data_IF_434980440778
#
_entry.id   IF_434980440778
#
_cell.length_a   1.000
_cell.length_b   1.000
_cell.length_c   1.000
_cell.angle_alpha   90.00
_cell.angle_beta   90.00
_cell.angle_gamma   90.00
#
_symmetry.space_group_name_H-M   'P 1'
#
loop_
_entity.id
_entity.type
_entity.pdbx_description
1 polymer ?
#
# COMPACT_ATOMS: atom_id res chain seq x y z
N UNK A 1 39.10 -5.87 -8.53
CA UNK A 1 38.56 -6.58 -7.18
C UNK A 1 37.18 -7.09 -7.03
N UNK A 2 37.00 -8.45 -7.31
CA UNK A 2 35.59 -9.02 -7.72
C UNK A 2 35.07 -9.08 -6.36
N UNK A 3 34.05 -7.60 -6.63
CA UNK A 3 32.92 -7.68 -5.29
C UNK A 3 31.64 -8.75 -5.71
N UNK A 4 31.65 -9.40 -4.48
CA UNK A 4 30.94 -10.58 -4.78
C UNK A 4 28.93 -10.12 -5.20
N UNK A 5 28.21 -10.94 -6.17
CA UNK A 5 26.94 -10.55 -6.62
C UNK A 5 26.31 -10.48 -5.73
N UNK A 6 25.98 -11.29 -4.21
CA UNK A 6 25.16 -11.23 -3.40
C UNK A 6 25.86 -9.46 -3.02
N UNK A 7 26.77 -9.03 -2.52
CA UNK A 7 26.59 -7.28 -3.12
C UNK A 7 26.28 -6.47 -3.60
N UNK A 8 26.16 -7.09 -4.74
CA UNK A 8 25.93 -6.07 -6.09
C UNK A 8 24.44 -5.83 -5.68
N UNK A 9 23.79 -7.38 -5.55
CA UNK A 9 22.15 -7.71 -5.32
C UNK A 9 21.79 -6.69 -4.79
N UNK A 10 22.55 -6.64 -2.88
CA UNK A 10 21.89 -5.87 -1.96
C UNK A 10 21.69 -4.01 -2.32
N UNK A 11 23.34 -3.81 -3.20
CA UNK A 11 23.26 -2.45 -3.85
C UNK A 11 22.08 -2.22 -4.37
N UNK A 12 21.68 -2.90 -5.16
CA UNK A 12 20.80 -2.45 -6.32
C UNK A 12 19.59 -2.51 -5.60
N UNK A 13 19.25 -2.81 -4.60
CA UNK A 13 18.21 -2.66 -3.73
C UNK A 13 17.77 -1.63 -3.15
N UNK A 14 19.07 -1.15 -2.42
CA UNK A 14 18.88 -0.90 -1.61
C UNK A 14 18.67 1.03 -2.29
N UNK A 15 19.55 1.38 -3.01
CA UNK A 15 20.03 2.80 -4.38
C UNK A 15 19.20 2.63 -5.68
N UNK A 16 18.52 1.64 -5.88
CA UNK A 16 17.20 1.23 -6.98
C UNK A 16 17.98 1.31 -8.30
N UNK A 17 19.29 0.78 -7.98
CA UNK A 17 20.51 0.68 -9.36
C UNK A 17 20.36 -0.58 -10.53
N UNK A 18 20.37 -0.49 -11.56
CA UNK A 18 20.51 -1.17 -12.32
C UNK A 18 21.79 -2.24 -12.28
N UNK A 19 22.04 -3.79 -13.02
CA UNK A 19 23.34 -3.95 -12.46
C UNK A 19 24.69 -3.34 -13.45
N UNK A 20 24.31 -2.45 -14.66
CA UNK A 20 25.09 -2.17 -15.30
C UNK A 20 26.15 -0.37 -14.12
N UNK A 21 24.44 -0.13 -13.71
CA UNK A 21 24.71 1.41 -12.47
C UNK A 21 25.77 0.40 -11.48
N UNK A 22 25.34 -0.20 -10.76
CA UNK A 22 25.93 -1.08 -9.89
C UNK A 22 27.62 -1.29 -9.83
N UNK A 23 27.63 -1.92 -11.00
CA UNK A 23 29.19 -2.52 -11.50
C UNK A 23 30.01 -1.45 -11.49
N UNK A 24 29.67 -0.05 -12.68
CA UNK A 24 30.31 0.84 -13.24
C UNK A 24 30.47 2.02 -11.68
N UNK A 25 29.26 2.15 -10.56
CA UNK A 25 29.98 2.80 -9.59
C UNK A 25 30.84 1.87 -8.81
N UNK A 26 30.78 1.11 -8.30
CA UNK A 26 31.59 0.14 -7.69
C UNK A 26 32.67 -0.09 -7.96
N UNK A 27 32.95 0.24 -9.56
CA UNK A 27 34.59 0.34 -9.87
C UNK A 27 35.14 1.56 -10.24
N UNK A 28 34.11 2.84 -9.88
CA UNK A 28 34.82 3.87 -9.86
C UNK A 28 35.12 3.90 -8.21
N UNK A 29 34.34 3.60 -7.29
CA UNK A 29 34.39 3.78 -6.34
C UNK A 29 35.90 3.12 -5.75
N UNK A 30 36.30 2.42 -6.14
CA UNK A 30 37.57 1.39 -6.16
C UNK A 30 38.72 2.27 -6.70
N UNK A 31 38.39 3.11 -8.15
CA UNK A 31 39.68 3.82 -8.87
C UNK A 31 39.59 4.93 -8.16
N UNK A 32 38.14 5.81 -7.56
CA UNK A 32 38.55 7.29 -7.44
C UNK A 32 38.40 7.81 -8.31
N UNK A 33 39.24 8.27 -9.38
CA UNK A 33 38.93 9.15 -10.73
C UNK A 33 39.32 7.77 -11.85
N UNK A 34 38.19 8.14 -12.77
CA UNK A 34 38.32 7.42 -14.24
C UNK A 34 37.58 7.58 -15.60
N UNK A 35 38.21 7.48 -16.17
CA UNK A 35 37.64 7.87 -17.46
C UNK A 35 36.19 6.30 -18.11
N UNK A 36 35.38 6.66 -18.82
CA UNK A 36 34.69 5.75 -19.14
C UNK A 36 34.66 4.44 -19.58
N UNK A 37 35.73 4.70 -20.47
CA UNK A 37 36.65 3.44 -21.21
C UNK A 37 37.28 2.13 -20.15
N UNK A 38 37.51 3.21 -19.36
CA UNK A 38 38.63 2.62 -18.24
C UNK A 38 37.58 1.85 -17.14
N UNK A 39 36.23 2.37 -17.26
CA UNK A 39 35.54 1.78 -16.13
C UNK A 39 35.07 0.52 -17.06
N UNK A 40 34.46 0.86 -18.36
CA UNK A 40 34.02 -0.19 -19.23
C UNK A 40 34.68 -1.51 -18.99
N UNK A 41 36.06 -1.37 -19.26
CA UNK A 41 37.03 -2.22 -18.76
C UNK A 41 36.70 -2.70 -17.19
N UNK A 42 36.91 -2.13 -16.34
CA UNK A 42 37.10 -2.35 -14.82
C UNK A 42 35.97 -3.10 -14.59
N UNK A 43 34.55 -2.64 -15.38
CA UNK A 43 33.36 -2.81 -14.41
C UNK A 43 32.51 -4.23 -15.22
N UNK A 44 33.49 -5.01 -16.28
CA UNK A 44 32.84 -5.82 -17.39
C UNK A 44 31.34 -5.43 -18.01
N UNK A 45 31.40 -3.91 -18.37
CA UNK A 45 30.19 -3.37 -18.85
C UNK A 45 30.23 -2.94 -20.19
N UNK A 46 29.73 -2.96 -21.29
CA UNK A 46 29.94 -3.07 -22.96
C UNK A 46 30.05 -0.96 -23.21
N UNK A 47 30.84 -0.82 -23.53
CA UNK A 47 31.82 0.68 -23.98
C UNK A 47 30.44 1.58 -23.95
N UNK A 48 29.52 0.99 -24.94
CA UNK A 48 28.50 1.40 -25.68
C UNK A 48 27.42 2.21 -24.85
N UNK A 49 27.33 1.54 -23.79
CA UNK A 49 26.75 1.52 -22.45
C UNK A 49 26.83 2.23 -21.63
N UNK A 50 28.62 2.23 -21.17
CA UNK A 50 28.98 3.04 -20.22
C UNK A 50 29.12 4.54 -19.75
N UNK A 51 28.68 4.96 -21.39
CA UNK A 51 28.69 6.43 -21.18
C UNK A 51 26.89 6.96 -20.43
N UNK A 52 26.15 6.20 -21.06
CA UNK A 52 24.36 5.89 -20.53
C UNK A 52 24.38 5.73 -19.31
N UNK A 53 25.30 4.81 -18.88
CA UNK A 53 25.48 4.07 -17.30
C UNK A 53 25.86 5.61 -16.54
N UNK A 54 26.69 6.62 -16.73
CA UNK A 54 27.63 7.29 -16.16
C UNK A 54 27.00 8.37 -16.75
N UNK A 55 25.73 8.75 -16.89
CA UNK A 55 25.06 9.79 -17.04
C UNK A 55 24.29 9.52 -16.08
N UNK A 56 23.58 8.19 -16.06
CA UNK A 56 22.51 7.74 -15.22
C UNK A 56 22.88 7.93 -14.17
N UNK A 57 24.20 7.35 -13.32
CA UNK A 57 24.50 7.66 -11.96
C UNK A 57 24.91 9.14 -11.80
N UNK A 58 24.89 10.11 -12.38
CA UNK A 58 25.52 11.53 -12.64
C UNK A 58 24.04 11.94 -12.32
N UNK A 59 23.02 11.99 -13.15
CA UNK A 59 21.84 12.09 -12.37
C UNK A 59 21.18 11.52 -11.35
N UNK A 60 21.74 10.61 -10.51
CA UNK A 60 21.27 10.05 -9.61
C UNK A 60 22.00 10.60 -8.45
N UNK A 61 22.96 11.28 -8.85
CA UNK A 61 23.48 11.71 -7.60
C UNK A 61 24.75 10.96 -7.10
N UNK A 62 25.36 9.63 -8.02
CA UNK A 62 26.52 8.68 -7.22
C UNK A 62 27.59 9.31 -8.06
N UNK A 63 27.76 10.36 -8.80
CA UNK A 63 28.86 10.34 -9.73
C UNK A 63 28.77 12.05 -10.37
N UNK A 64 30.15 12.61 -10.36
CA UNK A 64 30.36 13.92 -10.44
C UNK A 64 31.33 13.54 -11.97
N UNK A 65 31.26 14.67 -13.15
CA UNK A 65 31.49 14.54 -14.47
C UNK A 65 32.87 15.76 -13.58
N UNK A 66 34.27 15.47 -14.41
CA UNK A 66 34.94 16.58 -14.40
C UNK A 66 34.95 16.42 -15.70
N UNK A 67 35.13 18.35 -15.99
CA UNK A 67 35.12 17.85 -17.61
C UNK A 67 36.97 18.24 -18.02
N UNK A 68 37.31 17.72 -18.73
CA UNK A 68 38.76 17.51 -19.46
C UNK A 68 38.91 16.78 -20.83
N UNK A 69 40.11 16.94 -21.15
CA UNK A 69 40.27 16.00 -22.62
C UNK A 69 41.61 14.64 -21.91
N UNK A 70 41.00 13.83 -21.59
CA UNK A 70 39.59 13.08 -21.79
C UNK A 70 38.70 13.35 -20.79
N UNK A 71 37.24 13.27 -20.71
CA UNK A 71 36.49 13.50 -19.74
C UNK A 71 36.64 12.39 -18.59
N UNK A 72 36.85 12.54 -17.11
CA UNK A 72 37.12 11.77 -16.33
C UNK A 72 35.56 12.04 -15.35
N UNK A 73 35.27 10.91 -14.55
CA UNK A 73 34.20 10.82 -13.32
C UNK A 73 34.92 10.55 -12.02
N UNK A 74 34.35 10.80 -11.21
CA UNK A 74 34.85 10.96 -9.69
C UNK A 74 33.35 10.53 -8.90
N UNK A 75 33.77 9.28 -7.94
CA UNK A 75 33.07 8.67 -7.24
C UNK A 75 32.47 9.90 -6.10
N UNK A 76 31.05 10.14 -5.64
CA UNK A 76 30.74 10.76 -4.77
C UNK A 76 30.67 9.76 -3.16
N UNK A 77 31.74 10.29 -2.65
CA UNK A 77 31.49 9.83 -1.13
C UNK A 77 29.88 8.87 -0.67
N UNK A 78 30.22 7.59 -0.11
CA UNK A 78 28.78 6.33 -0.42
C UNK A 78 27.51 7.28 1.48
N UNK A 79 28.34 8.07 2.05
CA UNK A 79 27.71 8.73 2.82
C UNK A 79 26.76 9.54 2.40
N UNK A 80 27.60 10.57 1.68
CA UNK A 80 26.95 11.41 0.61
C UNK A 80 25.86 11.04 -0.40
N UNK A 81 25.85 10.26 -1.00
CA UNK A 81 25.57 9.37 -2.10
C UNK A 81 23.99 8.79 -0.85
N UNK A 82 24.23 8.40 0.14
CA UNK A 82 22.84 8.27 0.94
C UNK A 82 21.54 9.32 1.23
N UNK A 83 22.63 10.46 1.72
CA UNK A 83 21.69 11.98 1.62
C UNK A 83 21.25 12.52 0.29
N UNK A 84 22.06 12.46 -0.61
CA UNK A 84 21.20 12.71 -2.16
C UNK A 84 20.07 11.42 -2.55
N UNK A 85 20.26 10.74 -2.55
CA UNK A 85 19.22 9.43 -2.93
C UNK A 85 17.80 9.65 -1.81
N UNK A 86 18.35 9.69 -0.66
CA UNK A 86 17.09 10.07 0.08
C UNK A 86 16.52 11.19 0.05
N UNK A 87 17.24 12.61 -0.31
CA UNK A 87 16.72 13.52 -1.38
C UNK A 87 16.01 13.91 -2.23
N UNK A 88 16.72 13.14 -3.36
CA UNK A 88 15.71 12.87 -4.47
C UNK A 88 14.68 12.39 -4.28
N UNK A 89 13.99 10.74 -3.71
CA UNK A 89 13.45 10.15 -3.48
C UNK A 89 12.12 10.79 -2.79
N UNK A 90 12.16 12.07 -1.93
CA UNK A 90 11.35 12.88 -1.42
C UNK A 90 10.66 13.85 -2.31
N UNK A 91 11.51 14.33 -3.39
CA UNK A 91 11.39 15.23 -3.90
C UNK A 91 10.36 14.73 -4.73
N UNK A 92 11.03 13.41 -5.99
CA UNK A 92 10.05 12.99 -6.78
C UNK A 92 8.96 12.45 -6.10
N UNK A 93 8.51 11.92 -5.07
CA UNK A 93 7.26 11.63 -4.45
C UNK A 93 6.68 12.60 -3.91
N UNK A 94 6.66 13.81 -3.76
CA UNK A 94 6.30 15.11 -3.91
C UNK A 94 5.69 15.37 -4.99
N UNK A 95 6.69 15.87 -5.96
CA UNK A 95 6.17 15.65 -7.52
C UNK A 95 4.82 14.79 -8.44
N UNK A 96 5.15 13.72 -7.45
CA UNK A 96 4.33 12.48 -8.19
C UNK A 96 3.22 13.14 -7.35
N UNK A 97 3.18 13.38 -5.92
CA UNK A 97 1.81 13.60 -5.45
C UNK A 97 1.34 14.74 -6.27
N UNK A 98 1.82 15.97 -6.06
CA UNK A 98 1.20 17.16 -7.25
C UNK A 98 0.72 16.59 -7.95
N UNK A 99 1.30 16.25 -8.74
CA UNK A 99 0.84 15.50 -10.39
C UNK A 99 -0.41 14.89 -10.21
N UNK A 100 -0.87 13.86 -9.65
CA UNK A 100 -2.02 13.20 -9.17
C UNK A 100 -2.98 14.13 -8.37
N UNK A 101 -2.64 14.90 -7.70
CA UNK A 101 -3.44 15.90 -7.22
C UNK A 101 -4.12 16.78 -8.24
N UNK A 102 -3.50 17.52 -9.20
CA UNK A 102 -3.78 18.21 -10.07
C UNK A 102 -4.82 17.58 -11.33
N UNK A 103 -4.20 15.89 -11.47
CA UNK A 103 -5.20 15.21 -11.79
C UNK A 103 -6.67 15.05 -11.78
N UNK A 104 -7.15 15.59 -10.67
CA UNK A 104 -8.45 15.41 -10.19
C UNK A 104 -9.10 16.53 -10.77
N UNK A 105 -8.57 17.66 -11.29
CA UNK A 105 -8.86 18.57 -11.65
C UNK A 105 -8.64 18.65 -13.24
N UNK A 106 -8.68 17.89 -14.17
CA UNK A 106 -8.50 17.62 -14.94
C UNK A 106 -9.46 17.02 -16.25
N UNK A 107 -9.62 17.55 -17.52
CA UNK A 107 -10.22 16.98 -18.84
C UNK A 107 -10.32 15.42 -18.90
N UNK A 108 -8.87 14.52 -18.44
CA UNK A 108 -8.49 13.12 -18.48
C UNK A 108 -9.26 12.42 -17.33
N UNK A 109 -9.43 13.28 -16.16
CA UNK A 109 -10.22 12.52 -15.32
C UNK A 109 -11.66 12.50 -15.06
N UNK A 110 -11.85 13.22 -15.84
CA UNK A 110 -13.58 13.37 -16.40
C UNK A 110 -13.87 12.48 -18.05
N UNK A 111 -12.51 11.97 -18.43
CA UNK A 111 -12.86 11.59 -19.39
C UNK A 111 -12.91 10.20 -19.28
N UNK A 112 -11.83 9.63 -18.19
CA UNK A 112 -11.55 8.15 -17.84
C UNK A 112 -12.80 7.90 -16.65
N UNK A 113 -13.62 8.78 -15.43
CA UNK A 113 -14.66 8.59 -15.09
C UNK A 113 -16.04 8.36 -16.51
N UNK A 114 -15.95 8.95 -17.70
CA UNK A 114 -16.80 8.63 -18.24
C UNK A 114 -16.45 7.29 -19.45
N UNK A 115 -15.69 6.63 -19.26
CA UNK A 115 -15.67 5.58 -19.59
C UNK A 115 -15.86 4.71 -18.43
N UNK A 116 -15.51 4.96 -16.82
CA UNK A 116 -16.26 3.90 -16.43
C UNK A 116 -17.34 3.92 -16.29
N UNK A 117 -18.08 5.10 -16.14
CA UNK A 117 -19.37 4.91 -15.95
C UNK A 117 -20.42 4.10 -17.33
N UNK A 118 -19.75 4.47 -18.86
CA UNK A 118 -20.14 3.58 -19.78
C UNK A 118 -20.03 2.20 -19.57
N UNK A 119 -18.69 1.93 -18.61
CA UNK A 119 -18.44 0.48 -18.60
C UNK A 119 -19.21 0.10 -17.65
N UNK A 120 -19.93 0.53 -16.79
CA UNK A 120 -20.39 0.05 -15.40
C UNK A 120 -22.33 -0.23 -16.47
N UNK A 121 -22.38 0.60 -17.29
CA UNK A 121 -23.91 0.60 -17.95
C UNK A 121 -23.84 -1.16 -18.90
N UNK A 122 -22.43 -1.34 -19.65
CA UNK A 122 -22.73 -2.48 -20.36
C UNK A 122 -22.25 -3.65 -19.12
N UNK A 123 -21.96 -3.46 -18.14
CA UNK A 123 -21.79 -4.66 -16.62
C UNK A 123 -23.82 -5.23 -17.04
N UNK A 124 -23.82 -6.73 -16.98
CA UNK A 124 -24.60 -7.51 -16.87
C UNK A 124 -25.06 -7.64 -15.92
N UNK A 125 -26.05 -7.96 -14.88
CA UNK A 125 -26.41 -8.29 -13.77
C UNK A 125 -26.17 -9.06 -12.77
N UNK A 126 -25.16 -10.10 -13.73
CA UNK A 126 -24.40 -11.47 -13.23
C UNK A 126 -22.69 -10.71 -12.25
N UNK A 127 -22.40 -9.87 -12.99
CA UNK A 127 -21.24 -9.14 -12.85
C UNK A 127 -21.09 -8.07 -11.53
N UNK A 128 -22.20 -8.34 -10.84
CA UNK A 128 -22.50 -7.84 -9.39
C UNK A 128 -21.42 -7.84 -8.14
N UNK A 129 -20.50 -8.76 -8.80
CA UNK A 129 -19.19 -9.39 -7.91
C UNK A 129 -18.21 -9.96 -8.56
N UNK A 130 -17.41 -9.74 -7.63
CA UNK A 130 -15.56 -10.14 -7.66
C UNK A 130 -14.51 -10.51 -6.80
N UNK A 131 -13.43 -11.17 -7.10
CA UNK A 131 -12.79 -11.50 -6.18
C UNK A 131 -11.13 -10.84 -6.36
N UNK A 132 -11.02 -10.12 -5.14
CA UNK A 132 -9.53 -9.31 -4.80
C UNK A 132 -8.14 -10.14 -4.28
N UNK A 133 -7.08 -9.80 -4.82
CA UNK A 133 -6.15 -11.23 -4.40
C UNK A 133 -4.92 -9.99 -3.63
N UNK A 134 -4.28 -10.71 -2.60
CA UNK A 134 -3.50 -9.23 -2.05
C UNK A 134 -3.89 -9.04 -0.80
N UNK A 135 -3.60 -9.00 0.56
CA UNK A 135 -4.01 -7.66 1.47
C UNK A 135 -4.70 -6.61 1.58
N UNK A 136 -3.47 -5.89 0.63
CA UNK A 136 -2.97 -4.76 0.59
C UNK A 136 -4.52 -4.33 -0.62
N UNK A 137 -4.51 -4.93 -1.40
CA UNK A 137 -5.79 -4.43 -2.68
C UNK A 137 -6.91 -4.58 -2.25
N UNK A 138 -6.97 -5.60 -0.52
CA UNK A 138 -8.43 -6.37 -0.17
C UNK A 138 -8.87 -4.73 1.08
N UNK A 139 -7.50 -4.05 1.53
CA UNK A 139 -7.38 -2.94 2.26
C UNK A 139 -8.38 -2.02 1.77
N UNK A 140 -7.51 -1.67 0.33
CA UNK A 140 -7.72 -0.77 -0.43
C UNK A 140 -9.06 -0.57 -1.23
N UNK A 141 -9.27 -1.65 -1.76
CA UNK A 141 -10.81 -1.85 -2.02
C UNK A 141 -12.40 -1.41 -0.83
N UNK A 142 -11.59 -1.90 0.49
CA UNK A 142 -12.38 -1.88 1.66
C UNK A 142 -12.77 -0.55 2.83
N UNK A 143 -11.26 0.16 2.41
CA UNK A 143 -11.45 1.70 2.28
C UNK A 143 -12.29 2.52 1.19
N UNK A 144 -12.37 2.60 0.34
CA UNK A 144 -13.07 3.02 -0.97
C UNK A 144 -14.37 2.62 -0.57
N UNK A 145 -14.88 1.63 -0.71
CA UNK A 145 -16.46 1.11 0.28
C UNK A 145 -16.98 1.53 1.33
N UNK A 146 -16.36 1.81 2.41
CA UNK A 146 -16.29 2.05 3.64
C UNK A 146 -16.52 3.79 3.45
N UNK A 147 -15.41 4.22 2.51
CA UNK A 147 -15.71 5.80 2.18
C UNK A 147 -17.20 6.02 1.89
N UNK A 148 -17.48 5.26 1.23
CA UNK A 148 -19.26 5.77 0.53
C UNK A 148 -20.35 5.37 0.99
N UNK A 149 -19.95 4.99 2.21
CA UNK A 149 -20.95 4.44 3.64
C UNK A 149 -21.82 5.70 3.55
N UNK A 150 -23.18 5.93 3.52
CA UNK A 150 -24.01 6.62 3.72
C UNK A 150 -24.74 6.72 5.20
N UNK A 151 -25.10 5.44 5.59
CA UNK A 151 -25.91 5.10 6.76
C UNK A 151 -25.36 4.25 7.91
N UNK A 152 -24.91 3.31 7.31
CA UNK A 152 -24.18 1.73 8.33
C UNK A 152 -22.81 1.58 7.69
N UNK A 153 -22.30 1.14 8.67
CA UNK A 153 -21.12 -0.29 8.84
C UNK A 153 -20.76 -0.75 9.40
N UNK A 154 -20.51 -2.14 9.19
CA UNK A 154 -20.85 -3.26 9.84
C UNK A 154 -19.56 -4.11 9.46
N UNK A 155 -18.76 -4.63 10.55
CA UNK A 155 -17.49 -5.09 10.27
C UNK A 155 -17.63 -6.41 11.01
N UNK A 156 -17.21 -7.61 10.50
CA UNK A 156 -16.86 -8.68 11.65
C UNK A 156 -15.36 -9.26 11.37
N UNK A 157 -14.20 -9.62 12.75
CA UNK A 157 -13.78 -9.71 12.09
C UNK A 157 -12.58 -10.60 13.17
N UNK A 158 -11.09 -10.66 12.74
CA UNK A 158 -10.12 -11.51 13.50
C UNK A 158 -9.91 -10.67 14.78
N UNK A 159 -9.00 -10.70 15.90
CA UNK A 159 -8.15 -9.94 17.23
C UNK A 159 -6.94 -9.17 15.85
N UNK A 160 -6.48 -9.87 15.35
CA UNK A 160 -5.64 -9.06 14.05
C UNK A 160 -5.98 -8.94 13.41
N UNK A 161 -7.13 -8.75 12.89
CA UNK A 161 -7.82 -8.24 12.15
C UNK A 161 -8.31 -6.98 12.59
N UNK A 162 -8.77 -6.85 13.43
CA UNK A 162 -9.52 -5.89 14.59
C UNK A 162 -7.78 -4.86 14.27
N UNK A 163 -6.96 -4.59 15.13
CA UNK A 163 -6.15 -4.10 15.21
C UNK A 163 -5.54 -3.43 13.57
N UNK A 164 -5.33 -4.55 12.89
CA UNK A 164 -4.78 -3.81 11.56
C UNK A 164 -6.37 -2.70 10.70
N UNK A 165 -7.45 -2.77 11.13
CA UNK A 165 -8.50 -1.96 10.99
C UNK A 165 -8.33 -1.00 11.88
N UNK A 166 -8.40 -0.67 12.91
CA UNK A 166 -8.07 0.55 13.81
C UNK A 166 -6.71 1.14 13.14
N UNK A 167 -5.96 0.64 13.20
CA UNK A 167 -4.02 1.24 12.23
C UNK A 167 -4.41 1.86 11.11
N UNK A 168 -5.58 1.05 10.11
CA UNK A 168 -5.55 1.42 8.83
C UNK A 168 -6.55 2.17 8.56
N UNK A 169 -7.64 2.26 9.21
CA UNK A 169 -8.87 2.82 8.99
C UNK A 169 -9.29 3.60 9.99
N UNK A 170 -9.05 4.13 10.65
CA UNK A 170 -9.58 5.07 11.67
C UNK A 170 -9.61 6.29 11.52
N UNK A 171 -8.66 7.20 10.46
CA UNK A 171 -9.38 8.09 9.45
C UNK A 171 -10.99 8.54 8.79
N UNK A 172 -10.49 7.29 8.31
CA UNK A 172 -11.81 6.96 7.48
C UNK A 172 -12.79 6.85 8.53
N UNK A 173 -13.26 6.15 9.43
CA UNK A 173 -14.25 6.26 10.53
C UNK A 173 -14.37 7.42 11.14
N UNK A 174 -13.39 8.37 11.09
CA UNK A 174 -14.10 9.47 11.76
C UNK A 174 -14.74 10.57 10.85
N UNK A 175 -13.52 10.35 9.28
CA UNK A 175 -14.57 10.79 8.49
C UNK A 175 -16.28 10.20 7.99
N UNK A 176 -16.19 9.12 7.75
CA UNK A 176 -17.67 8.90 8.42
C UNK A 176 -18.64 9.04 9.48
N UNK A 177 -18.23 9.31 10.49
CA UNK A 177 -18.97 9.50 11.46
C UNK A 177 -19.40 10.46 11.66
N UNK A 178 -18.56 11.44 11.35
CA UNK A 178 -18.65 12.92 11.27
C UNK A 178 -19.85 13.26 10.49
N UNK A 179 -20.31 12.44 9.56
CA UNK A 179 -21.20 12.59 8.09
C UNK A 179 -22.57 11.99 9.09
N UNK A 180 -22.95 11.41 10.66
CA UNK A 180 -23.71 10.59 10.85
C UNK A 180 -23.82 8.93 10.48
N UNK A 181 -22.85 8.20 10.13
CA UNK A 181 -22.84 7.02 9.32
C UNK A 181 -22.63 6.21 10.55
N UNK A 182 -23.68 5.06 11.15
CA UNK A 182 -23.46 4.03 12.10
C UNK A 182 -22.03 3.22 12.04
N UNK A 183 -21.23 3.20 12.89
CA UNK A 183 -20.13 1.84 12.67
C UNK A 183 -20.05 0.99 13.95
N UNK A 184 -19.95 -0.14 13.62
CA UNK A 184 -20.34 -1.62 14.52
C UNK A 184 -19.24 -2.43 14.40
N UNK A 185 -18.55 -2.87 15.17
CA UNK A 185 -16.97 -3.77 14.56
C UNK A 185 -17.44 -5.06 16.06
N UNK A 186 -18.05 -6.29 15.07
CA UNK A 186 -17.58 -7.63 15.92
C UNK A 186 -16.16 -7.94 15.94
N UNK A 187 -14.86 -8.28 17.16
CA UNK A 187 -14.28 -8.96 16.90
C UNK A 187 -14.07 -9.76 18.29
N UNK A 188 -13.15 -10.91 18.16
CA UNK A 188 -12.43 -11.13 19.90
C UNK A 188 -11.62 -10.35 20.25
N UNK A 189 -11.71 -9.77 21.46
CA UNK A 189 -10.78 -8.89 22.11
C UNK A 189 -10.00 -9.43 23.19
N UNK A 190 -8.59 -9.07 22.80
CA UNK A 190 -7.57 -9.37 23.33
C UNK A 190 -6.94 -8.04 24.65
N UNK A 191 -6.72 -8.41 25.31
CA UNK A 191 -6.32 -7.07 26.57
C UNK A 191 -5.01 -6.27 25.69
N UNK A 192 -3.85 -6.65 24.30
CA UNK A 192 -3.26 -5.73 23.74
C UNK A 192 -4.36 -4.73 22.71
N UNK A 193 -5.48 -5.53 22.39
CA UNK A 193 -6.76 -4.57 21.30
C UNK A 193 -7.19 -3.12 22.34
N UNK A 194 -7.33 -3.37 23.58
CA UNK A 194 -8.14 -2.18 24.66
C UNK A 194 -7.50 -0.82 24.45
N UNK A 195 -6.35 -0.98 24.13
CA UNK A 195 -5.68 0.75 24.19
C UNK A 195 -5.88 1.45 22.83
N UNK A 196 -6.08 0.51 21.69
CA UNK A 196 -6.63 0.77 20.23
C UNK A 196 -8.47 1.06 20.35
N UNK A 197 -9.29 -0.20 20.66
CA UNK A 197 -10.42 0.15 20.98
C UNK A 197 -10.70 1.49 21.85
N UNK A 198 -9.88 1.55 22.48
CA UNK A 198 -10.53 3.02 23.26
C UNK A 198 -10.84 4.33 22.09
N UNK A 199 -9.49 4.50 21.34
CA UNK A 199 -9.31 5.30 20.31
C UNK A 199 -10.59 5.28 19.28
N UNK A 200 -10.43 3.76 18.69
CA UNK A 200 -11.82 3.62 17.79
C UNK A 200 -13.58 4.24 18.69
N UNK A 201 -13.38 3.76 19.43
CA UNK A 201 -14.74 3.71 20.12
C UNK A 201 -15.40 5.67 20.41
N UNK A 202 -14.62 6.27 20.01
CA UNK A 202 -14.88 7.56 19.63
C UNK A 202 -16.04 8.02 18.53
N UNK A 203 -15.65 7.08 17.33
CA UNK A 203 -16.11 6.69 16.30
C UNK A 203 -17.04 5.31 15.82
N UNK A 204 -16.86 4.57 16.56
CA UNK A 204 -17.83 2.91 16.50
C UNK A 204 -17.76 2.60 17.60
N UNK A 205 -18.85 1.59 17.32
CA UNK A 205 -19.07 0.72 18.47
C UNK A 205 -18.62 -0.66 18.43
N UNK A 206 -17.62 -1.30 19.54
CA UNK A 206 -17.12 -2.27 19.33
C UNK A 206 -17.39 -3.46 20.34
N UNK A 207 -17.79 -4.43 19.79
CA UNK A 207 -18.17 -5.56 20.94
C UNK A 207 -17.79 -6.72 20.51
N UNK A 208 -17.53 -7.73 21.74
CA UNK A 208 -16.10 -8.85 21.63
C UNK A 208 -17.51 -10.16 21.31
N UNK A 209 -16.85 -10.66 20.51
CA UNK A 209 -17.81 -11.83 19.55
C UNK A 209 -16.57 -12.97 19.58
N UNK A 210 -17.29 -14.72 19.53
CA UNK A 210 -16.30 -15.51 19.58
C UNK A 210 -16.01 -16.26 18.48
N UNK A 211 -17.12 -15.47 17.44
CA UNK A 211 -16.82 -16.08 15.70
C UNK A 211 -15.70 -15.64 15.07
N UNK A 212 -15.32 -15.58 14.27
CA UNK A 212 -13.89 -16.01 13.38
C UNK A 212 -14.21 -15.71 11.99
N UNK A 213 -15.34 -14.74 11.67
CA UNK A 213 -15.86 -14.54 10.50
C UNK A 213 -15.08 -13.44 9.80
N UNK A 214 -14.72 -12.82 8.94
CA UNK A 214 -14.29 -12.02 8.44
C UNK A 214 -15.06 -10.98 6.92
N UNK A 215 -15.88 -10.50 7.81
CA UNK A 215 -16.67 -9.56 6.36
C UNK A 215 -17.02 -8.10 6.50
N UNK A 216 -17.30 -7.54 6.14
CA UNK A 216 -17.52 -5.93 6.06
C UNK A 216 -19.17 -5.57 5.10
N UNK A 217 -20.17 -5.28 5.99
CA UNK A 217 -21.01 -4.74 4.99
C UNK A 217 -21.23 -3.60 5.13
N UNK A 218 -21.68 -2.40 4.36
CA UNK A 218 -21.81 -1.18 3.99
C UNK A 218 -23.39 -0.84 3.53
N UNK A 219 -24.07 0.11 4.37
CA UNK A 219 -25.55 0.01 3.63
C UNK A 219 -26.37 -0.91 3.90
N UNK A 220 -26.19 -2.04 4.39
CA UNK A 220 -26.81 -3.37 3.82
C UNK A 220 -26.88 -3.30 2.13
N UNK A 221 -26.25 -2.73 1.27
CA UNK A 221 -26.13 -3.07 0.16
C UNK A 221 -24.88 -3.67 -0.58
N UNK A 222 -23.68 -3.50 -0.12
CA UNK A 222 -22.42 -3.60 -0.46
C UNK A 222 -21.89 -4.95 0.97
N UNK A 223 -21.04 -5.97 0.48
CA UNK A 223 -20.61 -7.18 1.27
C UNK A 223 -19.27 -7.32 0.64
N UNK A 224 -18.29 -7.46 1.74
CA UNK A 224 -16.71 -7.84 1.29
C UNK A 224 -16.50 -8.75 2.70
N UNK A 225 -16.16 -9.84 1.92
CA UNK A 225 -15.76 -10.84 2.96
C UNK A 225 -14.46 -11.60 2.26
N UNK A 226 -13.54 -12.16 3.12
CA UNK A 226 -12.61 -12.83 3.23
C UNK A 226 -12.63 -14.44 3.38
N UNK A 227 -11.97 -15.28 2.39
CA UNK A 227 -12.67 -16.43 2.00
C UNK A 227 -11.83 -17.38 3.30
N UNK A 228 -10.42 -16.38 3.51
CA UNK A 228 -9.61 -17.52 4.51
C UNK A 228 -9.22 -16.68 6.02
N UNK A 229 -8.75 -17.75 6.74
CA UNK A 229 -8.47 -17.01 8.13
C UNK A 229 -7.23 -16.66 8.34
N UNK A 230 -6.82 -14.87 9.02
CA UNK A 230 -5.62 -14.15 8.71
C UNK A 230 -4.65 -14.86 9.12
N UNK A 231 -4.72 -15.82 10.28
CA UNK A 231 -3.77 -16.46 10.91
C UNK A 231 -3.02 -17.02 9.85
N UNK A 232 -3.80 -17.90 9.05
CA UNK A 232 -3.39 -19.28 8.19
C UNK A 232 -2.59 -18.42 6.93
N UNK A 233 -2.99 -17.55 6.13
CA UNK A 233 -2.71 -16.99 5.24
C UNK A 233 -1.74 -15.99 5.01
N UNK A 234 -0.60 -16.19 3.83
CA UNK A 234 0.23 -15.22 4.05
C UNK A 234 -0.52 -14.41 3.60
N UNK A 235 -0.05 -12.48 3.96
CA UNK A 235 -0.79 -11.20 3.28
C UNK A 235 -0.99 -11.36 1.87
N UNK A 236 0.21 -11.73 0.68
CA UNK A 236 0.14 -11.83 -1.27
C UNK A 236 -1.34 -12.96 -1.37
N UNK A 237 -1.70 -13.71 -0.65
CA UNK A 237 -2.20 -15.23 -1.04
C UNK A 237 -3.67 -14.53 -0.18
N UNK A 238 -3.98 -13.70 0.47
CA UNK A 238 -4.97 -13.57 1.12
C UNK A 238 -6.06 -13.33 0.16
N UNK A 239 -7.79 -13.59 -0.28
CA UNK A 239 -8.39 -13.13 -0.77
C UNK A 239 -9.51 -13.02 -0.03
N UNK A 240 -10.38 -12.08 -1.06
CA UNK A 240 -11.93 -11.68 -0.56
C UNK A 240 -12.34 -11.55 -1.95
N UNK A 241 -14.00 -11.70 -1.62
CA UNK A 241 -15.00 -11.69 -2.73
C UNK A 241 -16.05 -10.48 -2.43
N UNK A 242 -16.00 -9.56 -2.90
CA UNK A 242 -16.50 -8.58 -3.27
C UNK A 242 -18.44 -8.83 -3.83
N UNK A 243 -19.40 -8.05 -3.47
CA UNK A 243 -20.86 -8.46 -3.90
C UNK A 243 -21.63 -7.19 -3.92
N UNK A 244 -22.11 -6.60 -4.60
CA UNK A 244 -22.67 -5.40 -4.02
C UNK A 244 -24.01 -5.93 -5.09
N UNK A 245 -25.29 -6.42 -3.56
CA UNK A 245 -26.34 -6.90 -3.70
C UNK A 245 -26.96 -7.15 -2.26
N UNK A 246 -28.28 -5.78 -2.24
CA UNK A 246 -28.83 -5.66 -1.21
C UNK A 246 -29.97 -6.77 -0.78
N UNK A 247 -30.21 -7.74 -1.54
CA UNK A 247 -30.52 -8.89 -1.03
C UNK A 247 -30.15 -10.21 -0.14
N UNK A 248 -28.80 -10.30 -0.49
CA UNK A 248 -27.88 -10.81 0.33
C UNK A 248 -27.15 -10.02 1.39
N UNK A 249 -26.96 -8.97 1.27
CA UNK A 249 -26.18 -8.08 2.30
C UNK A 249 -27.12 -7.82 3.33
N UNK A 250 -28.64 -7.16 2.99
CA UNK A 250 -29.60 -6.96 4.14
C UNK A 250 -29.97 -8.34 4.87
N UNK A 251 -29.91 -9.73 4.37
CA UNK A 251 -30.23 -10.74 4.98
C UNK A 251 -29.07 -11.09 5.94
N UNK A 252 -27.74 -10.92 5.68
CA UNK A 252 -26.60 -11.25 6.43
C UNK A 252 -26.37 -9.97 7.57
N UNK A 253 -27.01 -8.81 7.05
CA UNK A 253 -26.89 -7.84 8.01
C UNK A 253 -27.96 -8.01 9.26
N UNK A 254 -29.42 -8.64 8.97
CA UNK A 254 -30.26 -9.12 9.86
C UNK A 254 -29.84 -10.27 11.10
N UNK A 255 -28.93 -11.42 10.09
CA UNK A 255 -28.52 -12.34 10.89
C UNK A 255 -27.38 -11.83 12.18
N UNK A 256 -26.33 -10.91 11.35
CA UNK A 256 -25.01 -9.95 12.54
C UNK A 256 -26.43 -9.40 13.53
N UNK A 257 -27.48 -8.56 13.52
CA UNK A 257 -27.67 -7.84 14.05
C UNK A 257 -28.79 -8.61 15.50
N UNK A 258 -29.09 -9.98 15.04
CA UNK A 258 -29.53 -11.03 16.25
C UNK A 258 -28.58 -11.48 17.24
N UNK A 259 -27.19 -11.45 16.24
CA UNK A 259 -25.90 -12.01 17.04
C UNK A 259 -25.49 -11.08 17.56
N UNK A 260 -25.21 -9.60 17.39
CA UNK A 260 -25.17 -8.68 18.02
C UNK A 260 -25.63 -8.07 19.55
N UNK A 261 -26.74 -8.08 19.76
CA UNK A 261 -27.38 -8.02 21.03
C UNK A 261 -27.40 -8.76 22.12
N UNK A 262 -26.55 -9.87 21.21
CA UNK A 262 -26.07 -11.21 21.97
C UNK A 262 -24.38 -10.61 22.79
N UNK A 263 -23.93 -9.93 22.23
CA UNK A 263 -22.43 -9.61 22.15
C UNK A 263 -22.76 -8.65 23.41
N UNK A 264 -20.90 -8.84 24.15
CA UNK A 264 -20.53 -7.48 25.25
C UNK A 264 -19.88 -6.31 24.41
N UNK A 265 -20.49 -5.14 24.88
CA UNK A 265 -19.35 -4.19 24.65
C UNK A 265 -18.01 -4.42 25.09
N UNK A 266 -17.09 -3.89 23.95
CA UNK A 266 -15.55 -4.64 24.25
C UNK A 266 -15.24 -3.78 25.54
N UNK A 267 -15.61 -2.51 26.07
CA UNK A 267 -14.88 -2.05 27.16
C UNK A 267 -15.90 -2.31 28.60
N UNK A 268 -16.43 -3.29 28.56
CA UNK A 268 -16.99 -3.74 29.60
C UNK A 268 -16.22 -5.06 29.98
N UNK A 269 -15.40 -5.64 29.41
CA UNK A 269 -14.78 -6.96 29.40
C UNK A 269 -14.31 -6.33 30.95
N UNK A 270 -14.33 -7.25 31.52
CA UNK A 270 -13.19 -7.57 32.96
C UNK A 270 -12.03 -8.30 32.45
N UNK A 271 -10.96 -8.21 32.66
CA UNK A 271 -9.85 -8.60 32.37
C UNK A 271 -10.04 -9.86 33.55
N UNK A 272 -9.83 -10.71 32.96
CA UNK A 272 -9.39 -12.04 34.34
C UNK A 272 -7.80 -12.65 33.80
#
# INVERSE_FOLDING_TARGET
MIVKDEFLSKLRRYFNLNLYEVKIWTALLSRGVSTAGELSDIANVPRSRSYDVLESLEKKGFVVMKLGKPIKYIAVPPSEVVDRVKKNVRLEAEESVKRLENLKNTDVLQELNSLHTQGIELIEPTELSGSLRGRHNLYNHLELTIKSAEETVTIMTTSQGLLRKIEGLTPVFEQIHNRGVKIRIAAPITSEAIPAIKEVSKFAEVRNCKNRARFTIVDSKSLIFMVLDDVEVHPTYDVGIWINTPFFASALEELFELAWREMTPALEIKEH
#
